data_IF_300615332611
#
_entry.id   IF_300615332611
#
_cell.length_a   1.000
_cell.length_b   1.000
_cell.length_c   1.000
_cell.angle_alpha   90.00
_cell.angle_beta   90.00
_cell.angle_gamma   90.00
#
_symmetry.space_group_name_H-M   'P 1'
#
loop_
_entity.id
_entity.type
_entity.pdbx_description
1 polymer ?
#
# COMPACT_ATOMS: atom_id res chain seq x y z
N UNK A 1 25.71 32.82 116.45
CA UNK A 1 25.29 33.08 115.36
C UNK A 1 25.56 32.97 113.77
N UNK A 2 26.66 31.96 113.86
CA UNK A 2 27.17 31.86 112.77
C UNK A 2 26.51 30.87 111.51
N UNK A 3 26.20 29.76 112.00
CA UNK A 3 26.28 28.45 111.46
C UNK A 3 24.94 28.34 110.35
N UNK A 4 24.05 29.17 110.20
CA UNK A 4 22.73 29.23 109.18
C UNK A 4 23.33 30.27 107.84
N UNK A 5 23.85 31.06 107.84
CA UNK A 5 24.56 31.36 106.64
C UNK A 5 25.48 30.64 105.57
N UNK A 6 26.09 29.89 106.03
CA UNK A 6 27.33 29.35 106.05
C UNK A 6 26.43 27.41 105.50
N UNK A 7 25.60 27.24 105.55
CA UNK A 7 24.60 26.18 104.81
C UNK A 7 23.80 26.66 103.72
N UNK A 8 23.66 27.79 103.51
CA UNK A 8 22.92 28.52 102.26
C UNK A 8 23.87 29.12 101.27
N UNK A 9 25.17 29.53 101.62
CA UNK A 9 26.33 29.58 100.74
C UNK A 9 26.53 28.24 100.03
N UNK A 10 26.60 26.84 101.18
CA UNK A 10 27.18 25.70 99.89
C UNK A 10 26.21 25.05 99.15
N UNK A 11 24.92 25.79 99.43
CA UNK A 11 23.81 25.02 98.64
C UNK A 11 23.72 26.21 97.46
N UNK A 12 24.37 27.45 97.71
CA UNK A 12 24.01 28.17 96.32
C UNK A 12 25.28 27.80 95.63
N UNK A 13 26.73 27.01 96.05
CA UNK A 13 27.61 26.76 95.30
C UNK A 13 27.75 25.66 95.03
N UNK A 14 26.42 24.56 95.39
CA UNK A 14 26.38 23.20 94.77
C UNK A 14 25.11 24.03 93.61
N UNK A 15 24.66 24.27 93.66
CA UNK A 15 23.14 24.76 92.94
C UNK A 15 23.90 25.64 91.39
N UNK A 16 25.03 26.16 91.94
CA UNK A 16 25.92 26.70 90.68
C UNK A 16 26.88 25.23 89.82
N UNK A 17 27.57 24.82 90.91
CA UNK A 17 28.13 23.65 90.23
C UNK A 17 27.15 22.49 89.13
N UNK A 18 26.12 22.16 89.75
CA UNK A 18 25.22 21.45 89.18
C UNK A 18 24.61 22.13 87.71
N UNK A 19 24.01 23.27 87.85
CA UNK A 19 24.25 24.29 86.60
C UNK A 19 25.45 24.35 85.65
N UNK A 20 26.56 24.40 86.12
CA UNK A 20 27.92 24.13 85.19
C UNK A 20 28.16 22.76 84.48
N UNK A 21 27.81 21.97 85.70
CA UNK A 21 27.51 20.75 84.64
C UNK A 21 26.68 20.12 83.97
N UNK A 22 25.47 20.75 84.15
CA UNK A 22 24.54 20.47 83.12
C UNK A 22 24.84 21.74 81.53
N UNK A 23 25.14 22.43 81.92
CA UNK A 23 25.67 23.31 80.65
C UNK A 23 26.65 22.51 80.10
N UNK A 24 27.46 22.49 80.55
CA UNK A 24 28.63 21.73 80.07
C UNK A 24 28.38 20.67 79.48
N UNK A 25 27.30 19.60 79.56
CA UNK A 25 26.65 18.54 78.94
C UNK A 25 25.57 19.06 77.79
N UNK A 26 24.91 20.11 77.88
CA UNK A 26 24.19 20.61 76.98
C UNK A 26 25.39 21.06 75.70
N UNK A 27 26.55 22.08 76.23
CA UNK A 27 27.50 22.38 74.93
C UNK A 27 28.38 20.95 74.40
N UNK A 28 28.35 20.33 75.17
CA UNK A 28 29.47 18.87 74.48
C UNK A 28 27.98 18.04 73.29
N UNK A 29 26.65 17.68 73.88
CA UNK A 29 25.62 17.67 72.88
C UNK A 29 25.39 18.37 72.05
N UNK A 30 25.33 19.80 71.81
CA UNK A 30 26.05 20.83 70.90
C UNK A 30 26.75 20.47 69.73
N UNK A 31 27.78 19.91 70.16
CA UNK A 31 29.11 19.89 69.51
C UNK A 31 28.79 18.79 69.20
N UNK A 32 28.70 17.50 69.20
CA UNK A 32 28.57 16.37 68.57
C UNK A 32 27.73 16.41 67.63
N UNK A 33 26.27 17.01 68.17
CA UNK A 33 25.36 17.32 66.60
C UNK A 33 25.99 18.20 65.52
N UNK A 34 26.70 19.26 66.20
CA UNK A 34 27.39 20.15 65.08
C UNK A 34 28.89 18.88 64.06
N UNK A 35 29.42 18.28 65.13
CA UNK A 35 30.95 17.39 64.90
C UNK A 35 29.87 16.54 63.62
N UNK A 36 28.89 15.79 63.40
CA UNK A 36 28.35 14.91 62.89
C UNK A 36 27.99 15.59 62.16
N UNK A 37 26.66 16.39 61.77
CA UNK A 37 26.06 17.26 60.66
C UNK A 37 27.51 17.35 59.83
N UNK A 38 28.83 18.07 60.69
CA UNK A 38 30.05 18.38 59.27
C UNK A 38 30.67 17.31 58.58
N UNK A 39 30.61 16.11 59.40
CA UNK A 39 31.38 15.00 58.65
C UNK A 39 30.54 14.70 57.83
N UNK A 40 29.08 14.12 57.92
CA UNK A 40 28.37 13.54 57.49
C UNK A 40 28.43 14.69 56.28
N UNK A 41 27.99 16.26 56.31
CA UNK A 41 28.37 16.96 55.03
C UNK A 41 29.72 16.60 54.21
N UNK A 42 30.90 16.66 54.95
CA UNK A 42 32.09 16.22 54.09
C UNK A 42 32.06 14.75 53.02
N UNK A 43 31.76 14.15 53.71
CA UNK A 43 31.20 12.74 53.36
C UNK A 43 30.42 12.73 52.28
N UNK A 44 29.33 13.13 51.56
CA UNK A 44 28.26 13.21 50.74
C UNK A 44 29.11 14.68 49.74
N UNK A 45 30.00 15.47 50.14
CA UNK A 45 30.57 16.08 49.11
C UNK A 45 31.58 15.81 48.38
N UNK A 46 32.22 14.41 48.90
CA UNK A 46 33.89 13.77 48.55
C UNK A 46 32.92 12.90 47.47
N UNK A 47 31.65 12.22 48.16
CA UNK A 47 31.09 11.18 47.31
C UNK A 47 30.37 11.91 45.85
N UNK A 48 30.56 13.10 45.91
CA UNK A 48 29.60 13.67 45.04
C UNK A 48 30.84 14.49 43.82
N UNK A 49 31.75 14.40 44.52
CA UNK A 49 33.59 14.77 43.85
C UNK A 49 33.50 13.74 42.54
N UNK A 50 33.86 12.48 43.54
CA UNK A 50 34.05 11.21 42.97
C UNK A 50 32.87 11.21 41.75
N UNK A 51 31.18 10.61 42.16
CA UNK A 51 30.94 10.98 40.77
C UNK A 51 30.88 11.79 40.01
N UNK A 52 31.22 13.06 40.26
CA UNK A 52 31.42 13.97 39.15
C UNK A 52 32.74 13.84 38.57
N UNK A 53 33.48 13.16 39.32
CA UNK A 53 35.09 12.95 37.92
C UNK A 53 34.82 11.38 37.33
N UNK A 54 34.05 10.57 37.44
CA UNK A 54 33.15 9.76 37.16
C UNK A 54 32.37 9.92 36.04
N UNK A 55 31.97 10.72 36.19
CA UNK A 55 30.54 11.18 34.55
C UNK A 55 32.05 12.36 33.82
N UNK A 56 32.63 13.04 34.31
CA UNK A 56 33.69 14.28 33.28
C UNK A 56 34.22 12.27 32.37
N UNK A 57 35.01 11.41 32.99
CA UNK A 57 35.87 10.52 32.66
C UNK A 57 34.91 9.97 31.74
N UNK A 58 33.46 9.56 31.78
CA UNK A 58 32.75 8.88 30.83
C UNK A 58 32.66 10.29 29.65
N UNK A 59 32.00 10.98 30.10
CA UNK A 59 31.81 12.21 29.38
C UNK A 59 33.21 12.72 27.94
N UNK A 60 34.18 12.63 28.65
CA UNK A 60 35.30 12.61 27.72
C UNK A 60 35.25 11.42 26.39
N UNK A 61 35.05 10.38 27.07
CA UNK A 61 34.99 9.25 26.13
C UNK A 61 34.15 8.72 25.16
N UNK A 62 33.02 9.46 25.40
CA UNK A 62 31.49 9.99 24.45
C UNK A 62 32.09 11.33 23.87
N UNK A 63 32.56 12.24 23.90
CA UNK A 63 32.52 13.13 23.40
C UNK A 63 33.69 13.29 22.36
N UNK A 64 35.01 12.05 21.90
CA UNK A 64 35.29 11.83 21.05
C UNK A 64 35.14 10.93 20.32
N UNK A 65 34.48 9.75 20.85
CA UNK A 65 33.92 8.81 20.04
C UNK A 65 32.65 9.49 18.94
N UNK A 66 32.26 10.38 18.90
CA UNK A 66 31.12 10.66 18.08
C UNK A 66 31.58 11.07 16.06
N UNK A 67 32.85 12.04 16.31
CA UNK A 67 34.13 12.48 15.39
C UNK A 67 34.66 11.16 15.18
N UNK A 68 34.77 10.52 15.61
CA UNK A 68 35.53 9.06 14.84
C UNK A 68 34.52 8.13 14.44
N UNK A 69 32.97 7.87 14.96
CA UNK A 69 31.91 7.00 14.05
C UNK A 69 31.56 7.78 12.96
N UNK A 70 31.98 8.97 12.86
CA UNK A 70 31.31 10.40 11.22
C UNK A 70 32.97 10.00 10.47
N UNK A 71 33.94 9.99 11.25
CA UNK A 71 34.91 9.60 10.19
C UNK A 71 35.25 8.19 9.26
N UNK A 72 34.83 7.35 10.07
CA UNK A 72 34.31 5.69 9.87
C UNK A 72 33.38 5.49 8.95
N UNK A 73 32.29 6.28 8.99
CA UNK A 73 31.20 6.49 8.02
C UNK A 73 31.30 6.91 6.99
N UNK A 74 32.22 8.25 6.97
CA UNK A 74 32.62 8.74 5.65
C UNK A 74 33.52 7.68 5.09
N UNK A 75 34.34 7.03 5.96
CA UNK A 75 35.58 6.72 4.88
C UNK A 75 34.90 5.42 4.04
N UNK A 76 34.40 4.46 4.78
CA UNK A 76 33.12 3.35 4.09
C UNK A 76 31.94 4.07 3.25
N UNK A 77 32.08 4.98 3.58
CA UNK A 77 30.75 5.68 2.32
C UNK A 77 31.47 5.79 0.79
N UNK A 78 32.97 6.38 1.20
CA UNK A 78 34.01 6.94 0.12
C UNK A 78 34.39 5.63 -0.84
N UNK A 79 34.72 4.86 0.30
CA UNK A 79 35.15 3.34 -0.35
C UNK A 79 34.40 2.41 -1.07
N UNK A 80 32.64 2.82 -0.67
CA UNK A 80 31.64 1.91 -1.55
C UNK A 80 31.49 2.96 -2.70
N UNK A 81 31.36 4.33 -3.18
CA UNK A 81 31.03 5.07 -3.92
C UNK A 81 32.30 4.88 -5.09
N UNK A 82 33.55 4.61 -4.50
CA UNK A 82 34.91 4.00 -5.01
C UNK A 82 34.71 2.71 -5.91
N UNK A 83 33.82 2.08 -5.21
CA UNK A 83 33.97 0.55 -6.10
C UNK A 83 32.83 0.59 -6.70
N UNK A 84 31.57 1.34 -6.22
CA UNK A 84 30.34 1.24 -7.15
C UNK A 84 31.05 1.95 -8.49
N UNK A 85 31.72 2.99 -8.33
CA UNK A 85 32.40 4.10 -10.12
C UNK A 85 33.12 2.92 -10.80
N UNK A 86 33.88 2.20 -10.19
CA UNK A 86 34.76 1.44 -11.05
C UNK A 86 34.26 0.13 -11.25
N UNK A 87 32.85 -0.23 -10.99
CA UNK A 87 32.21 -1.65 -11.14
C UNK A 87 31.27 -0.59 -12.60
N UNK A 88 30.83 0.33 -12.42
CA UNK A 88 29.65 1.41 -13.69
C UNK A 88 30.83 1.13 -14.86
N UNK A 89 32.04 2.15 -14.20
CA UNK A 89 33.27 2.37 -15.41
C UNK A 89 33.48 0.78 -16.58
N UNK A 90 33.82 -0.08 -15.88
CA UNK A 90 34.13 -1.38 -16.06
C UNK A 90 33.29 -2.14 -17.24
N UNK A 91 31.63 -1.87 -16.99
CA UNK A 91 30.48 -2.35 -17.52
C UNK A 91 29.70 -1.71 -18.33
N UNK A 92 30.25 -0.18 -18.31
CA UNK A 92 29.63 0.92 -19.09
C UNK A 92 29.64 0.28 -20.75
N UNK A 93 30.43 0.35 -21.32
CA UNK A 93 30.73 0.19 -22.87
C UNK A 93 30.40 -1.29 -23.32
N UNK A 94 30.07 -2.14 -22.37
CA UNK A 94 29.49 -3.25 -22.22
C UNK A 94 27.93 -2.96 -22.62
N UNK A 95 27.62 -2.58 -22.00
CA UNK A 95 25.57 -2.36 -21.56
C UNK A 95 25.27 -1.58 -22.15
N UNK A 96 26.36 -0.09 -22.88
CA UNK A 96 25.96 0.57 -24.03
C UNK A 96 26.02 -0.72 -25.52
N UNK A 97 26.81 -1.18 -25.58
CA UNK A 97 26.70 -1.80 -27.00
C UNK A 97 25.75 -2.80 -26.88
N UNK A 98 25.50 -3.51 -25.79
CA UNK A 98 24.64 -4.42 -25.78
C UNK A 98 22.45 -3.40 -26.39
N UNK A 99 22.73 -2.46 -25.48
CA UNK A 99 21.57 -1.95 -25.96
C UNK A 99 21.33 -1.39 -27.32
N UNK A 100 22.82 -1.26 -27.79
CA UNK A 100 22.89 0.07 -29.18
C UNK A 100 22.65 -1.67 -29.95
N UNK A 101 23.14 -2.29 -29.55
CA UNK A 101 22.75 -3.98 -30.63
C UNK A 101 21.01 -4.19 -30.46
N UNK A 102 21.01 -4.46 -29.02
CA UNK A 102 19.06 -4.62 -29.46
C UNK A 102 18.23 -3.70 -30.23
N UNK A 103 18.73 -2.37 -30.00
CA UNK A 103 17.48 -0.89 -30.69
C UNK A 103 18.01 -1.23 -31.94
N UNK A 104 19.43 -1.60 -32.88
CA UNK A 104 19.64 -1.31 -34.39
C UNK A 104 19.00 -2.53 -34.94
N UNK A 105 18.82 -4.02 -34.08
CA UNK A 105 18.33 -5.46 -34.89
C UNK A 105 16.97 -5.26 -34.87
N UNK A 106 16.62 -4.76 -36.22
CA UNK A 106 15.53 -4.48 -36.39
C UNK A 106 14.95 -5.59 -37.22
N UNK A 107 14.27 -6.55 -36.58
CA UNK A 107 13.81 -7.75 -37.16
C UNK A 107 12.29 -7.79 -37.17
N UNK A 108 11.98 -7.16 -38.54
CA UNK A 108 11.05 -7.02 -39.02
C UNK A 108 9.79 -8.53 -39.56
N UNK A 109 9.17 -8.64 -38.85
CA UNK A 109 8.51 -10.09 -38.71
C UNK A 109 6.65 -9.83 -39.02
N UNK A 110 6.06 -10.47 -39.71
CA UNK A 110 4.87 -10.79 -40.47
C UNK A 110 3.93 -11.17 -38.90
N UNK A 111 2.96 -11.13 -38.36
CA UNK A 111 2.26 -11.30 -37.22
C UNK A 111 2.04 -12.59 -37.81
N UNK A 112 1.97 -13.51 -36.64
CA UNK A 112 1.50 -15.01 -36.72
C UNK A 112 0.38 -15.40 -37.19
N UNK A 113 -0.49 -14.27 -37.30
CA UNK A 113 -1.95 -14.60 -38.38
C UNK A 113 -2.09 -13.96 -39.67
N UNK A 114 -1.03 -13.28 -39.81
CA UNK A 114 -0.75 -12.79 -41.44
C UNK A 114 -0.89 -13.82 -42.44
N UNK A 115 -2.05 -14.00 -42.93
CA UNK A 115 -2.70 -14.71 -43.62
C UNK A 115 -2.31 -14.23 -45.73
N UNK A 116 -1.83 -15.23 -46.26
CA UNK A 116 -1.37 -14.38 -47.73
C UNK A 116 -2.53 -15.58 -48.42
N UNK A 117 -3.52 -14.50 -48.89
CA UNK A 117 -4.51 -14.99 -49.85
C UNK A 117 -6.11 -14.70 -48.87
N UNK A 118 -7.32 -13.90 -49.31
CA UNK A 118 -7.97 -13.94 -49.08
C UNK A 118 -8.63 -14.91 -50.39
N UNK A 119 -8.08 -15.36 -51.00
CA UNK A 119 -8.32 -16.75 -51.94
C UNK A 119 -8.04 -18.01 -51.79
N UNK A 120 -7.53 -17.80 -50.79
CA UNK A 120 -7.69 -20.15 -50.57
C UNK A 120 -8.99 -20.40 -49.69
N UNK A 121 -9.30 -19.31 -48.46
CA UNK A 121 -10.65 -19.93 -47.96
C UNK A 121 -12.10 -19.92 -48.78
N UNK A 122 -11.78 -18.85 -50.21
CA UNK A 122 -13.19 -19.14 -51.16
C UNK A 122 -12.82 -20.19 -52.15
N UNK A 123 -11.76 -20.49 -52.44
CA UNK A 123 -11.31 -21.74 -53.09
C UNK A 123 -11.95 -23.08 -52.60
N UNK A 124 -11.27 -23.09 -51.30
CA UNK A 124 -12.32 -24.47 -50.34
C UNK A 124 -13.74 -24.34 -50.35
N UNK A 125 -14.20 -22.90 -49.99
CA UNK A 125 -15.43 -22.36 -49.74
C UNK A 125 -16.06 -22.92 -50.95
N UNK A 126 -15.89 -22.80 -52.22
CA UNK A 126 -15.84 -23.24 -53.65
C UNK A 126 -15.97 -24.55 -54.01
N UNK A 127 -15.10 -25.23 -53.77
CA UNK A 127 -15.00 -26.57 -53.87
C UNK A 127 -15.77 -28.13 -52.65
N UNK A 128 -16.15 -27.13 -51.88
CA UNK A 128 -17.55 -27.58 -50.77
C UNK A 128 -18.35 -27.27 -51.66
N UNK A 129 -18.98 -26.19 -51.89
CA UNK A 129 -20.05 -25.99 -52.43
C UNK A 129 -20.27 -26.64 -53.84
N UNK A 130 -18.97 -26.95 -54.70
CA UNK A 130 -19.14 -27.82 -55.52
C UNK A 130 -19.57 -29.08 -55.31
N UNK A 131 -19.02 -29.76 -54.39
CA UNK A 131 -19.23 -31.27 -53.87
C UNK A 131 -20.98 -31.61 -53.45
N UNK A 132 -21.42 -30.35 -52.86
CA UNK A 132 -23.24 -30.29 -52.33
C UNK A 132 -23.92 -30.39 -53.25
N UNK A 133 -23.87 -29.49 -54.23
CA UNK A 133 -24.37 -29.36 -55.30
C UNK A 133 -24.19 -30.13 -56.75
N UNK A 134 -22.89 -31.25 -56.02
CA UNK A 134 -23.26 -32.22 -57.23
C UNK A 134 -23.60 -33.26 -56.16
N UNK A 135 -24.29 -33.59 -54.64
CA UNK A 135 -24.56 -34.51 -54.20
C UNK A 135 -26.15 -34.16 -54.31
N UNK A 136 -26.45 -32.76 -54.24
CA UNK A 136 -27.80 -32.36 -54.72
C UNK A 136 -28.14 -33.10 -56.47
N UNK A 137 -28.06 -32.35 -57.07
CA UNK A 137 -27.97 -32.48 -58.05
C UNK A 137 -27.91 -34.58 -58.57
N UNK A 138 -27.22 -35.41 -58.29
CA UNK A 138 -27.78 -36.50 -58.06
C UNK A 138 -28.85 -36.89 -57.64
N UNK A 139 -29.82 -36.62 -55.94
CA UNK A 139 -30.35 -37.15 -55.21
C UNK A 139 -31.86 -36.62 -56.29
N UNK A 140 -31.99 -35.02 -56.56
CA UNK A 140 -32.86 -34.44 -57.78
C UNK A 140 -32.83 -34.88 -59.30
N UNK A 141 -31.64 -35.76 -59.90
CA UNK A 141 -31.80 -35.83 -61.07
C UNK A 141 -31.76 -34.76 -62.44
N UNK A 142 -31.02 -33.81 -61.62
CA UNK A 142 -31.04 -32.32 -62.13
C UNK A 142 -29.53 -32.18 -62.42
N UNK A 143 -29.00 -31.07 -63.39
CA UNK A 143 -27.73 -30.76 -63.25
C UNK A 143 -27.71 -28.99 -63.17
N UNK A 144 -26.70 -28.47 -62.05
CA UNK A 144 -26.57 -27.47 -61.36
C UNK A 144 -25.36 -26.88 -62.68
N UNK A 145 -25.82 -25.66 -62.85
CA UNK A 145 -24.38 -25.17 -63.68
C UNK A 145 -23.58 -24.50 -62.79
N UNK A 146 -22.31 -23.93 -63.08
CA UNK A 146 -21.10 -23.15 -62.40
C UNK A 146 -21.43 -22.36 -61.95
N UNK A 147 -22.07 -21.31 -62.80
CA UNK A 147 -22.30 -20.09 -62.54
C UNK A 147 -23.02 -20.00 -61.35
N UNK A 148 -24.10 -21.10 -61.07
CA UNK A 148 -25.01 -21.37 -59.94
C UNK A 148 -23.95 -21.61 -58.66
N UNK A 149 -22.84 -22.39 -58.86
CA UNK A 149 -22.35 -22.78 -57.66
C UNK A 149 -21.10 -21.57 -57.50
N UNK A 150 -20.44 -20.88 -58.53
CA UNK A 150 -19.80 -19.79 -58.04
C UNK A 150 -20.68 -18.68 -57.06
N UNK A 151 -21.85 -18.45 -57.37
CA UNK A 151 -23.00 -17.48 -56.92
C UNK A 151 -23.21 -17.73 -55.69
N UNK A 152 -23.25 -19.45 -55.45
CA UNK A 152 -23.75 -19.66 -53.75
C UNK A 152 -22.32 -19.70 -53.32
N UNK A 153 -21.07 -19.35 -53.84
CA UNK A 153 -19.97 -19.69 -53.41
C UNK A 153 -20.09 -17.72 -52.44
N UNK A 154 -19.90 -17.22 -53.36
CA UNK A 154 -19.77 -15.47 -53.66
C UNK A 154 -20.52 -15.13 -52.28
N UNK A 155 -21.90 -15.42 -52.11
CA UNK A 155 -22.99 -15.01 -51.56
C UNK A 155 -22.48 -15.71 -49.60
N UNK A 156 -22.14 -17.00 -49.81
CA UNK A 156 -21.65 -17.81 -48.27
C UNK A 156 -20.52 -17.09 -48.00
N UNK A 157 -19.46 -16.29 -48.57
CA UNK A 157 -18.10 -15.54 -48.42
C UNK A 157 -18.24 -14.26 -47.84
N UNK A 158 -19.28 -14.07 -48.59
CA UNK A 158 -20.00 -12.37 -48.01
C UNK A 158 -20.83 -12.54 -46.65
N UNK A 159 -21.70 -14.07 -46.65
CA UNK A 159 -22.25 -13.98 -45.08
C UNK A 159 -21.06 -14.24 -44.12
N UNK A 160 -19.85 -14.95 -44.43
CA UNK A 160 -19.27 -15.73 -43.43
C UNK A 160 -17.98 -14.74 -42.46
N UNK A 161 -17.82 -13.34 -43.66
CA UNK A 161 -17.17 -11.92 -43.58
C UNK A 161 -17.73 -11.99 -42.35
N UNK A 162 -19.58 -11.35 -42.68
CA UNK A 162 -20.46 -10.37 -41.49
C UNK A 162 -20.20 -10.98 -40.70
N UNK A 163 -20.43 -12.40 -40.68
CA UNK A 163 -20.67 -13.18 -39.50
C UNK A 163 -19.26 -13.09 -38.65
N UNK A 164 -18.38 -13.12 -39.15
CA UNK A 164 -16.63 -12.90 -38.33
C UNK A 164 -17.03 -12.17 -37.39
N UNK A 165 -17.19 -11.36 -38.45
CA UNK A 165 -17.37 -9.45 -38.24
C UNK A 165 -18.19 -9.46 -36.66
N UNK A 166 -19.36 -10.32 -36.86
CA UNK A 166 -20.36 -10.19 -35.99
C UNK A 166 -19.81 -11.18 -34.49
N UNK A 167 -19.17 -11.97 -35.10
CA UNK A 167 -18.44 -13.21 -33.99
C UNK A 167 -17.83 -12.46 -32.73
N UNK A 168 -16.76 -11.23 -33.76
CA UNK A 168 -15.69 -11.00 -32.52
C UNK A 168 -16.42 -9.66 -31.67
N UNK A 169 -18.09 -8.83 -32.00
CA UNK A 169 -18.61 -7.86 -31.35
C UNK A 169 -19.01 -8.60 -30.57
N UNK A 170 -19.32 -9.43 -30.30
CA UNK A 170 -20.50 -10.64 -29.40
C UNK A 170 -19.52 -11.11 -28.52
N UNK A 171 -18.10 -11.40 -28.64
CA UNK A 171 -17.51 -11.73 -27.66
C UNK A 171 -16.51 -11.14 -27.02
N UNK A 172 -16.57 -9.51 -27.29
CA UNK A 172 -16.71 -8.59 -25.89
C UNK A 172 -17.58 -8.25 -25.18
N UNK A 173 -18.86 -8.66 -25.76
CA UNK A 173 -20.05 -8.21 -24.42
C UNK A 173 -20.69 -9.55 -23.86
N UNK A 174 -19.50 -10.90 -24.06
CA UNK A 174 -20.05 -12.04 -23.25
C UNK A 174 -19.81 -11.96 -21.64
N UNK A 175 -20.56 -12.60 -21.35
CA UNK A 175 -20.55 -13.11 -19.67
C UNK A 175 -21.01 -11.59 -18.71
N UNK A 176 -21.30 -10.58 -19.55
CA UNK A 176 -21.96 -9.44 -18.41
C UNK A 176 -23.71 -9.89 -18.19
N UNK A 177 -23.71 -9.81 -16.96
CA UNK A 177 -25.03 -9.80 -16.36
C UNK A 177 -26.04 -8.44 -16.22
N UNK A 178 -25.28 -7.81 -16.54
CA UNK A 178 -26.48 -6.28 -16.76
C UNK A 178 -25.85 -6.04 -18.24
N UNK A 179 -27.33 -5.27 -18.82
CA UNK A 179 -27.07 -5.08 -20.10
C UNK A 179 -26.52 -3.42 -19.99
N UNK A 180 -25.93 -3.19 -21.06
CA UNK A 180 -25.12 -1.34 -20.74
C UNK A 180 -25.50 -1.24 -22.19
N UNK A 181 -25.03 0.39 -22.51
CA UNK A 181 -25.58 1.10 -23.73
C UNK A 181 -24.80 0.13 -25.20
N UNK A 182 -23.38 -0.20 -24.45
CA UNK A 182 -22.60 -0.93 -25.75
C UNK A 182 -23.11 -2.14 -26.37
N UNK A 183 -24.08 -2.83 -25.58
CA UNK A 183 -24.50 -4.13 -25.74
C UNK A 183 -25.65 -3.46 -26.95
N UNK A 184 -26.50 -2.90 -26.51
CA UNK A 184 -27.68 -2.26 -27.52
C UNK A 184 -26.73 -1.50 -28.73
N UNK A 185 -25.85 -1.16 -28.98
CA UNK A 185 -25.05 -0.42 -30.09
C UNK A 185 -24.45 -1.75 -30.77
N UNK A 186 -24.32 -2.50 -30.47
CA UNK A 186 -23.79 -3.72 -30.87
C UNK A 186 -25.30 -4.82 -31.75
N UNK A 187 -26.15 -4.75 -30.87
CA UNK A 187 -27.18 -4.75 -31.64
C UNK A 187 -27.75 -4.76 -33.23
N UNK A 188 -27.69 -3.12 -33.16
CA UNK A 188 -27.55 -2.48 -34.17
C UNK A 188 -26.09 -2.05 -35.32
N UNK A 189 -25.41 -2.43 -35.00
CA UNK A 189 -24.12 -2.72 -35.72
C UNK A 189 -24.11 -2.64 -36.85
N UNK A 190 -25.35 -3.77 -37.89
CA UNK A 190 -25.03 -4.14 -38.76
C UNK A 190 -26.27 -3.08 -40.13
N UNK A 191 -26.96 -1.73 -39.22
CA UNK A 191 -27.64 -0.88 -40.30
C UNK A 191 -26.77 0.72 -39.34
N UNK A 192 -25.84 1.42 -40.17
CA UNK A 192 -25.06 2.52 -39.64
C UNK A 192 -26.39 3.73 -39.61
N UNK A 193 -26.93 4.05 -40.06
CA UNK A 193 -28.08 4.39 -40.02
C UNK A 193 -28.53 4.44 -38.87
N UNK A 194 -29.19 3.59 -38.34
CA UNK A 194 -29.72 3.56 -37.06
C UNK A 194 -28.95 3.54 -36.12
N UNK A 195 -27.70 3.05 -35.99
CA UNK A 195 -25.92 2.84 -34.96
C UNK A 195 -25.89 4.73 -34.74
N UNK A 196 -26.02 5.05 -35.97
CA UNK A 196 -25.71 6.95 -35.38
C UNK A 196 -26.95 7.57 -34.91
N UNK A 197 -28.21 7.16 -35.18
CA UNK A 197 -28.98 7.33 -34.47
C UNK A 197 -29.46 7.16 -32.68
N UNK A 198 -29.19 6.21 -32.75
CA UNK A 198 -29.09 5.56 -31.47
C UNK A 198 -27.42 6.65 -30.48
N UNK A 199 -26.73 6.36 -31.07
CA UNK A 199 -25.55 6.94 -30.45
C UNK A 199 -25.55 8.09 -30.22
N UNK A 200 -25.93 9.30 -31.05
CA UNK A 200 -26.17 10.76 -31.36
C UNK A 200 -27.40 11.25 -29.56
N UNK A 201 -28.21 9.68 -30.03
CA UNK A 201 -29.42 10.28 -28.79
C UNK A 201 -29.11 10.31 -27.16
N UNK A 202 -27.65 8.93 -27.61
CA UNK A 202 -27.31 8.70 -26.17
C UNK A 202 -26.22 9.17 -25.73
N UNK A 203 -25.56 9.97 -26.39
CA UNK A 203 -24.84 11.68 -26.88
C UNK A 203 -25.69 12.43 -25.96
N UNK A 204 -26.44 12.99 -26.52
CA UNK A 204 -27.66 14.20 -25.72
C UNK A 204 -28.05 13.94 -24.51
N UNK A 205 -28.53 12.44 -24.38
CA UNK A 205 -29.05 12.12 -22.73
C UNK A 205 -27.73 12.58 -21.71
N UNK A 206 -26.81 12.20 -22.27
CA UNK A 206 -25.40 12.38 -20.92
C UNK A 206 -24.70 13.70 -21.06
N UNK A 207 -25.30 14.77 -21.97
CA UNK A 207 -24.92 15.73 -21.95
C UNK A 207 -26.47 16.67 -20.99
N UNK A 208 -27.30 16.18 -21.59
CA UNK A 208 -28.65 16.95 -20.85
C UNK A 208 -28.50 16.53 -19.38
N UNK A 209 -28.49 15.22 -18.92
CA UNK A 209 -27.69 14.90 -17.39
C UNK A 209 -26.82 15.61 -16.80
N UNK A 210 -25.57 16.33 -17.39
CA UNK A 210 -24.41 16.99 -16.76
C UNK A 210 -25.09 18.38 -16.85
N UNK A 211 -26.40 18.77 -17.59
CA UNK A 211 -26.74 19.90 -17.47
C UNK A 211 -27.84 20.63 -16.09
N UNK A 212 -28.57 19.39 -16.13
CA UNK A 212 -29.98 19.25 -15.06
C UNK A 212 -29.40 19.24 -13.50
N UNK A 213 -28.16 19.35 -13.25
CA UNK A 213 -27.12 19.44 -11.87
C UNK A 213 -26.39 20.23 -11.67
N UNK A 214 -26.99 21.09 -10.64
CA UNK A 214 -26.26 22.59 -9.87
C UNK A 214 -25.44 22.50 -8.97
N UNK A 215 -24.16 22.65 -9.49
CA UNK A 215 -23.23 22.49 -8.42
C UNK A 215 -23.81 23.25 -7.06
N UNK A 216 -24.21 22.61 -6.00
CA UNK A 216 -24.51 23.05 -4.62
C UNK A 216 -23.65 22.61 -3.52
N UNK A 217 -22.83 23.46 -2.98
CA UNK A 217 -22.00 23.39 -1.86
C UNK A 217 -22.96 22.98 -0.54
N UNK A 218 -22.48 22.07 0.26
CA UNK A 218 -22.97 22.50 1.48
C UNK A 218 -23.97 21.52 2.79
N UNK A 219 -23.30 20.51 3.13
CA UNK A 219 -23.79 20.18 4.66
C UNK A 219 -25.06 19.88 4.98
N UNK A 220 -25.01 18.29 5.61
CA UNK A 220 -25.72 17.85 6.93
C UNK A 220 -27.48 17.22 6.86
N UNK A 221 -27.75 16.00 6.82
CA UNK A 221 -28.18 15.17 7.82
C UNK A 221 -29.85 15.13 7.88
N UNK A 222 -30.70 14.49 7.33
CA UNK A 222 -31.17 13.70 8.58
C UNK A 222 -32.45 12.67 8.41
N UNK A 223 -32.98 11.31 8.35
CA UNK A 223 -33.60 10.37 8.46
C UNK A 223 -34.66 10.62 7.67
N UNK A 224 -35.22 9.67 6.90
CA UNK A 224 -36.92 8.27 7.32
C UNK A 224 -36.91 7.51 6.32
N UNK A 225 -36.89 6.21 7.21
CA UNK A 225 -36.84 4.74 6.71
C UNK A 225 -38.53 4.59 7.24
N UNK A 226 -39.72 3.83 6.24
CA UNK A 226 -40.82 3.87 6.71
C UNK A 226 -40.81 2.45 6.99
N UNK A 227 -41.68 1.79 7.41
CA UNK A 227 -42.03 0.93 8.41
C UNK A 227 -42.88 -0.83 7.24
N UNK A 228 -42.15 -2.05 7.85
CA UNK A 228 -42.65 -3.20 7.52
C UNK A 228 -42.92 -3.62 8.59
N UNK A 229 -44.20 -3.85 9.16
CA UNK A 229 -44.67 -5.01 10.48
C UNK A 229 -45.08 -6.07 9.85
N UNK A 230 -45.40 -7.65 11.16
CA UNK A 230 -44.70 -7.94 12.52
C UNK A 230 -44.24 -9.41 12.24
N UNK A 231 -43.42 -9.82 12.89
CA UNK A 231 -43.79 -10.51 14.17
C UNK A 231 -42.52 -11.44 14.59
N UNK A 232 -43.15 -11.18 16.36
CA UNK A 232 -42.23 -11.70 17.16
C UNK A 232 -40.93 -12.37 17.60
N UNK A 233 -39.85 -11.52 18.53
CA UNK A 233 -39.42 -11.72 19.87
C UNK A 233 -39.17 -13.21 20.17
N UNK A 234 -38.07 -13.20 21.33
CA UNK A 234 -36.48 -12.85 21.23
C UNK A 234 -36.00 -14.08 22.22
N UNK A 235 -34.43 -13.90 21.93
CA UNK A 235 -33.79 -13.67 23.42
C UNK A 235 -32.52 -13.92 23.08
N UNK A 236 -31.28 -12.72 22.95
CA UNK A 236 -30.41 -13.02 23.92
C UNK A 236 -29.19 -12.59 23.93
N UNK A 237 -28.13 -12.07 24.28
CA UNK A 237 -27.26 -11.28 24.03
C UNK A 237 -25.80 -11.57 24.12
N UNK A 238 -24.42 -11.64 23.12
CA UNK A 238 -23.29 -11.34 23.46
C UNK A 238 -22.88 -10.71 22.45
N UNK A 239 -22.68 -9.47 23.21
CA UNK A 239 -21.07 -8.80 22.32
C UNK A 239 -20.50 -8.80 21.64
N UNK A 240 -20.11 -7.86 21.19
CA UNK A 240 -18.96 -6.98 20.36
C UNK A 240 -17.70 -7.00 20.94
N UNK A 241 -16.79 -7.64 19.76
CA UNK A 241 -16.06 -7.09 19.48
C UNK A 241 -15.37 -6.65 17.90
N UNK A 242 -15.00 -5.59 18.02
CA UNK A 242 -14.33 -4.76 17.09
C UNK A 242 -13.13 -4.80 17.29
N UNK A 243 -12.29 -6.13 16.52
CA UNK A 243 -10.71 -5.76 16.70
C UNK A 243 -10.06 -4.55 15.23
N UNK A 244 -9.40 -3.82 15.59
CA UNK A 244 -8.83 -3.39 14.48
C UNK A 244 -8.03 -3.75 13.90
N UNK A 245 -7.46 -4.41 12.39
CA UNK A 245 -6.31 -5.14 12.00
C UNK A 245 -5.21 -4.05 11.79
N UNK A 246 -4.03 -4.00 13.10
CA UNK A 246 -2.77 -3.50 12.70
C UNK A 246 -2.14 -5.15 12.70
N UNK A 247 -1.81 -5.35 11.18
CA UNK A 247 -0.82 -6.20 11.51
C UNK A 247 -0.23 -6.36 9.88
N UNK A 248 1.17 -5.86 9.35
CA UNK A 248 1.78 -6.60 8.15
C UNK A 248 1.67 -7.84 8.65
N UNK A 249 0.93 -8.51 7.49
CA UNK A 249 0.35 -10.21 7.32
C UNK A 249 -0.20 -10.06 5.90
N UNK A 250 0.23 -10.33 4.48
CA UNK A 250 0.00 -10.92 3.31
C UNK A 250 0.21 -10.62 2.21
N UNK A 251 1.35 -11.35 2.09
CA UNK A 251 1.93 -11.12 0.29
C UNK A 251 2.67 -12.70 -0.19
N UNK A 252 2.09 -13.79 0.15
CA UNK A 252 2.91 -14.91 -0.38
C UNK A 252 1.81 -16.25 -0.09
N UNK A 253 0.88 -15.97 -0.16
CA UNK A 253 -0.07 -17.11 -0.14
C UNK A 253 -0.76 -17.25 -1.31
N UNK A 254 -0.48 -16.42 -2.76
CA UNK A 254 -1.14 -16.70 -3.90
C UNK A 254 -0.66 -17.40 -5.11
N UNK A 255 0.35 -18.13 -4.94
CA UNK A 255 1.28 -18.95 -6.07
C UNK A 255 1.25 -20.32 -6.38
N UNK A 256 0.66 -20.98 -4.73
CA UNK A 256 1.13 -22.29 -4.43
C UNK A 256 -0.42 -23.16 -4.22
N UNK A 257 -1.25 -23.38 -5.22
CA UNK A 257 -2.00 -24.31 -5.51
C UNK A 257 -2.70 -24.61 -6.71
N UNK A 258 -2.19 -25.70 -7.61
CA UNK A 258 -2.89 -26.48 -8.46
C UNK A 258 -2.06 -26.52 -9.95
N UNK A 259 -1.01 -27.55 -10.09
CA UNK A 259 -1.08 -28.78 -11.06
C UNK A 259 0.82 -28.10 -11.62
#
# INVERSE_FOLDING_TARGET
MASRTDGIQLLLQAEKSASDKVNEAKRRKAKRLKEAKVEAQTEIDAERSERERHFKMCEERVLGRRSEIEAQIQKLTDEIIENQAASVNLHKEEAINLLLRLVMDIQPRLHQNYRIGAAEHKAELHYVCTKLAEEIAKKQGCTIGLDIVCLVTELLFRFYQVLATDLECFAKHARRTTVNVDDVLCFVRRNPQLLNILSDHHKQQTVRKKVSLPSFVGSSRSKAKVTKAPDCKPDGPEKLAICTPDSSCSLTEWFNTND
#
